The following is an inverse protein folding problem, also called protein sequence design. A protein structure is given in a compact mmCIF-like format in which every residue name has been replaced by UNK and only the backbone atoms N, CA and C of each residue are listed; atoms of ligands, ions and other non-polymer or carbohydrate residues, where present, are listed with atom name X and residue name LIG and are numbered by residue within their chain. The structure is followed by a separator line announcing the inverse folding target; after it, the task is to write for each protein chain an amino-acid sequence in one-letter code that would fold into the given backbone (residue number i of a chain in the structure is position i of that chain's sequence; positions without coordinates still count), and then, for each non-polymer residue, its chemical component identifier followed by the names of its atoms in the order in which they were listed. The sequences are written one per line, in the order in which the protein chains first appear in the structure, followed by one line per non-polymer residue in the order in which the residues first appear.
data_IF_006311751065
#
_entry.id   IF_006311751065
#
_cell.length_a   1.000
_cell.length_b   1.000
_cell.length_c   1.000
_cell.angle_alpha   90.00
_cell.angle_beta   90.00
_cell.angle_gamma   90.00
#
_symmetry.space_group_name_H-M   'P 1'
#
loop_
_entity.id
_entity.type
_entity.pdbx_description
1 polymer ?
#
# COMPACT_ATOMS: atom_id res chain seq x y z
N UNK A 1 -69.97 -69.08 20.87
CA UNK A 1 -68.92 -67.71 20.69
C UNK A 1 -68.19 -67.72 20.01
N UNK A 2 -67.79 -66.89 18.90
CA UNK A 2 -66.52 -66.57 18.42
C UNK A 2 -65.66 -66.50 19.34
N UNK A 3 -64.27 -66.84 19.22
CA UNK A 3 -63.41 -67.04 20.00
C UNK A 3 -62.58 -65.52 18.85
N UNK A 4 -62.21 -64.62 19.98
CA UNK A 4 -61.13 -63.81 19.66
C UNK A 4 -59.56 -63.90 18.86
N UNK A 5 -59.32 -63.82 17.65
CA UNK A 5 -58.22 -63.81 16.79
C UNK A 5 -56.70 -63.21 17.66
N UNK A 6 -56.55 -63.38 18.45
CA UNK A 6 -55.05 -63.19 18.89
C UNK A 6 -53.97 -62.65 17.30
N UNK A 7 -53.81 -61.40 17.12
CA UNK A 7 -52.79 -60.94 15.87
C UNK A 7 -51.86 -61.58 16.26
N UNK A 8 -50.59 -62.12 15.78
CA UNK A 8 -49.80 -62.91 16.10
C UNK A 8 -49.29 -62.13 15.01
N UNK A 9 -47.78 -61.55 15.88
CA UNK A 9 -47.08 -60.57 15.05
C UNK A 9 -46.10 -62.25 13.63
N UNK A 10 -46.12 -62.13 12.79
CA UNK A 10 -45.77 -62.98 11.78
C UNK A 10 -44.41 -62.88 11.74
N UNK A 11 -43.51 -62.98 12.33
CA UNK A 11 -41.87 -62.92 12.25
C UNK A 11 -41.42 -64.31 11.01
N UNK A 12 -41.46 -63.12 9.72
CA UNK A 12 -41.03 -64.20 8.75
C UNK A 12 -39.56 -65.24 8.75
N UNK A 13 -39.55 -66.14 8.62
CA UNK A 13 -38.26 -66.68 8.75
C UNK A 13 -37.41 -67.49 7.38
N UNK A 14 -36.59 -68.03 7.64
CA UNK A 14 -36.27 -68.74 6.35
C UNK A 14 -36.93 -69.77 5.87
N UNK A 15 -37.75 -70.61 6.69
CA UNK A 15 -38.77 -71.01 6.05
C UNK A 15 -40.02 -70.68 4.81
N UNK A 16 -40.10 -69.49 5.45
CA UNK A 16 -41.00 -68.88 4.56
C UNK A 16 -40.64 -68.27 3.47
N UNK A 17 -39.15 -67.64 3.21
CA UNK A 17 -38.61 -67.60 1.82
C UNK A 17 -37.20 -68.24 1.76
N UNK A 18 -36.99 -69.43 1.45
CA UNK A 18 -36.32 -70.28 1.09
C UNK A 18 -35.04 -69.89 0.72
N UNK A 19 -33.50 -69.74 0.91
CA UNK A 19 -32.50 -69.33 0.51
C UNK A 19 -32.35 -69.49 -1.31
N UNK A 20 -33.16 -70.33 -1.49
CA UNK A 20 -33.50 -70.82 -3.44
C UNK A 20 -34.19 -69.40 -3.90
N UNK A 21 -34.91 -69.18 -3.26
CA UNK A 21 -36.05 -67.84 -3.23
C UNK A 21 -35.38 -66.52 -3.08
N UNK A 22 -33.97 -66.55 -1.86
CA UNK A 22 -33.49 -65.24 -2.11
C UNK A 22 -32.56 -65.14 -3.19
N UNK A 23 -33.09 -64.25 -3.79
CA UNK A 23 -32.09 -64.00 -5.26
C UNK A 23 -30.80 -64.28 -4.68
N UNK A 24 -29.85 -64.96 -5.23
CA UNK A 24 -28.97 -64.85 -4.98
C UNK A 24 -27.92 -63.28 -5.47
N UNK A 25 -27.36 -62.28 -5.53
CA UNK A 25 -27.18 -61.22 -5.94
C UNK A 25 -25.76 -61.37 -6.99
N UNK A 26 -26.46 -61.80 -8.13
CA UNK A 26 -26.58 -61.85 -9.11
C UNK A 26 -26.34 -60.70 -10.33
N UNK A 27 -25.49 -60.24 -11.05
CA UNK A 27 -25.79 -59.34 -11.63
C UNK A 27 -27.09 -58.49 -12.24
N UNK A 28 -28.58 -59.14 -12.68
CA UNK A 28 -29.03 -58.77 -12.79
C UNK A 28 -30.26 -58.55 -11.20
N UNK A 29 -29.79 -58.68 -10.01
CA UNK A 29 -30.85 -58.15 -9.25
C UNK A 29 -29.66 -56.95 -8.65
N UNK A 30 -28.68 -56.63 -8.62
CA UNK A 30 -28.01 -55.35 -8.15
C UNK A 30 -29.00 -54.12 -9.14
N UNK A 31 -29.34 -52.93 -8.82
CA UNK A 31 -30.36 -51.85 -9.28
C UNK A 31 -29.35 -51.15 -10.36
N UNK A 32 -29.74 -51.06 -11.54
CA UNK A 32 -28.63 -50.33 -12.40
C UNK A 32 -27.73 -49.39 -11.91
N UNK A 33 -28.34 -48.55 -11.24
CA UNK A 33 -27.32 -47.58 -10.25
C UNK A 33 -26.36 -47.74 -9.78
N UNK A 34 -26.53 -49.42 -8.61
CA UNK A 34 -25.50 -49.86 -8.15
C UNK A 34 -24.60 -50.71 -8.89
N UNK A 35 -24.95 -51.47 -9.79
CA UNK A 35 -24.02 -52.41 -10.87
C UNK A 35 -23.01 -51.19 -12.12
N UNK A 36 -22.86 -50.11 -10.98
CA UNK A 36 -22.22 -49.51 -12.53
C UNK A 36 -20.60 -49.19 -12.32
N UNK A 37 -19.73 -50.05 -11.52
CA UNK A 37 -18.80 -50.56 -10.78
C UNK A 37 -18.02 -50.21 -12.29
N UNK A 38 -17.95 -51.27 -13.11
CA UNK A 38 -17.46 -51.26 -14.49
C UNK A 38 -17.47 -49.64 -15.52
N UNK A 39 -18.63 -49.01 -15.00
CA UNK A 39 -18.53 -47.82 -15.56
C UNK A 39 -17.98 -46.40 -15.07
N UNK A 40 -18.38 -47.06 -13.78
CA UNK A 40 -17.59 -45.53 -12.94
C UNK A 40 -15.85 -45.97 -12.58
N UNK A 41 -15.63 -46.70 -13.00
CA UNK A 41 -13.75 -47.48 -13.08
C UNK A 41 -13.82 -47.25 -14.81
N UNK A 42 -14.63 -47.56 -15.32
CA UNK A 42 -14.11 -46.72 -16.90
C UNK A 42 -13.68 -45.39 -17.72
N UNK A 43 -14.91 -44.54 -16.19
CA UNK A 43 -14.79 -43.49 -16.07
C UNK A 43 -13.63 -42.49 -15.41
N UNK A 44 -12.94 -43.39 -14.40
CA UNK A 44 -11.82 -43.01 -13.32
C UNK A 44 -10.76 -42.92 -14.46
N UNK A 45 -10.94 -44.08 -15.13
CA UNK A 45 -9.21 -44.51 -15.90
C UNK A 45 -9.39 -43.73 -17.26
N UNK A 46 -10.51 -43.16 -17.93
CA UNK A 46 -10.59 -42.16 -18.70
C UNK A 46 -9.89 -41.25 -18.45
N UNK A 47 -10.34 -40.48 -16.89
CA UNK A 47 -9.61 -39.64 -16.55
C UNK A 47 -8.46 -39.65 -16.03
N UNK A 48 -8.15 -40.61 -15.55
CA UNK A 48 -6.94 -40.75 -14.93
C UNK A 48 -5.53 -40.63 -16.64
N UNK A 49 -6.24 -41.42 -17.76
CA UNK A 49 -5.74 -40.97 -18.91
C UNK A 49 -5.64 -39.61 -20.10
N UNK A 50 -6.93 -38.86 -19.23
CA UNK A 50 -6.82 -37.66 -20.03
C UNK A 50 -5.50 -36.86 -19.62
N UNK A 51 -5.10 -36.41 -20.22
CA UNK A 51 -3.67 -35.48 -19.87
C UNK A 51 -3.97 -34.40 -20.21
N UNK A 52 -4.92 -34.10 -20.98
CA UNK A 52 -5.44 -32.25 -21.42
C UNK A 52 -6.61 -32.01 -20.02
N UNK A 53 -7.62 -32.93 -19.70
CA UNK A 53 -7.98 -32.76 -18.59
C UNK A 53 -7.45 -32.22 -17.31
N UNK A 54 -5.57 -32.73 -17.20
CA UNK A 54 -5.08 -31.89 -16.47
C UNK A 54 -4.50 -30.79 -17.05
N UNK A 55 -5.26 -29.70 -17.36
CA UNK A 55 -4.49 -28.57 -17.52
C UNK A 55 -3.06 -28.08 -17.28
N UNK A 56 -2.10 -28.45 -18.77
CA UNK A 56 -1.06 -28.07 -18.91
C UNK A 56 -0.45 -26.69 -17.88
N UNK A 57 -0.08 -27.01 -16.63
CA UNK A 57 0.47 -26.23 -16.09
C UNK A 57 1.11 -25.38 -16.59
N UNK A 58 0.84 -23.79 -15.79
CA UNK A 58 1.88 -22.69 -16.49
C UNK A 58 2.90 -23.13 -15.83
N UNK A 59 4.17 -23.54 -17.02
CA UNK A 59 5.25 -23.77 -16.13
C UNK A 59 6.05 -22.64 -15.76
N UNK A 60 7.05 -22.83 -14.60
CA UNK A 60 7.57 -21.94 -14.13
C UNK A 60 8.22 -20.78 -15.31
N UNK A 61 8.75 -21.25 -16.21
CA UNK A 61 9.53 -20.89 -16.86
C UNK A 61 8.61 -20.25 -17.90
N UNK A 62 7.32 -19.97 -18.16
CA UNK A 62 6.37 -19.15 -19.04
C UNK A 62 5.64 -18.55 -18.19
N UNK A 63 5.59 -18.76 -17.09
CA UNK A 63 5.59 -17.48 -15.38
C UNK A 63 6.13 -16.43 -15.67
N UNK A 64 7.87 -16.90 -15.70
CA UNK A 64 8.84 -16.23 -15.81
C UNK A 64 8.85 -14.92 -16.76
N UNK A 65 8.09 -15.91 -18.33
CA UNK A 65 8.38 -15.20 -19.42
C UNK A 65 7.41 -13.94 -19.67
N UNK A 66 6.21 -14.45 -18.74
CA UNK A 66 4.92 -13.49 -18.81
C UNK A 66 5.38 -12.05 -17.76
N UNK A 67 6.09 -12.34 -16.54
CA UNK A 67 6.37 -11.17 -15.51
C UNK A 67 7.55 -10.86 -16.20
N UNK A 68 8.33 -11.36 -16.75
CA UNK A 68 9.82 -10.16 -17.36
C UNK A 68 9.33 -9.60 -18.94
N UNK A 69 8.30 -9.58 -19.53
CA UNK A 69 7.43 -9.10 -20.69
C UNK A 69 6.86 -7.62 -19.82
N UNK A 70 6.02 -8.24 -18.80
CA UNK A 70 5.49 -7.17 -18.20
C UNK A 70 6.51 -5.75 -17.65
N UNK A 71 7.60 -6.25 -16.97
CA UNK A 71 8.98 -5.79 -16.39
C UNK A 71 9.69 -4.39 -17.46
N UNK A 72 10.04 -5.38 -18.82
CA UNK A 72 10.18 -4.79 -20.17
C UNK A 72 9.47 -3.91 -20.42
N UNK A 73 8.08 -3.82 -20.40
CA UNK A 73 7.31 -2.76 -20.89
C UNK A 73 7.38 -2.03 -19.95
N UNK A 74 7.40 -2.14 -18.45
CA UNK A 74 7.45 -0.64 -17.88
C UNK A 74 8.72 0.35 -17.83
N UNK A 75 9.90 -0.73 -17.78
CA UNK A 75 11.26 0.16 -18.02
C UNK A 75 11.30 0.92 -19.30
N UNK A 76 10.69 0.50 -20.72
CA UNK A 76 10.63 1.09 -21.58
C UNK A 76 9.84 2.50 -21.76
N UNK A 77 9.02 2.58 -20.78
CA UNK A 77 8.42 3.41 -20.55
C UNK A 77 9.08 4.81 -20.03
N UNK A 78 9.37 5.65 -20.59
CA UNK A 78 10.05 7.23 -20.07
C UNK A 78 8.60 7.89 -19.16
N UNK A 79 9.39 7.99 -17.99
CA UNK A 79 8.57 8.45 -17.02
C UNK A 79 7.93 9.52 -17.42
N UNK A 80 6.76 9.59 -17.31
CA UNK A 80 6.07 10.94 -17.99
C UNK A 80 6.17 12.28 -17.74
N UNK A 81 6.72 12.46 -16.41
CA UNK A 81 7.79 13.36 -15.74
C UNK A 81 9.11 13.44 -16.44
N UNK A 82 9.28 14.32 -17.40
CA UNK A 82 10.57 14.58 -17.60
C UNK A 82 10.87 14.89 -16.38
N UNK A 83 12.39 14.78 -16.38
CA UNK A 83 13.43 14.84 -15.50
C UNK A 83 13.12 16.39 -14.85
N UNK A 84 12.77 16.78 -13.04
CA UNK A 84 11.85 17.84 -13.03
C UNK A 84 13.09 19.20 -13.17
N UNK A 85 13.30 19.57 -13.93
CA UNK A 85 14.60 21.24 -14.17
C UNK A 85 13.57 22.14 -13.49
N UNK A 86 12.59 21.92 -13.14
CA UNK A 86 11.60 23.00 -12.09
C UNK A 86 10.99 22.09 -11.27
N UNK A 87 10.62 22.67 -9.74
CA UNK A 87 9.81 22.05 -8.61
C UNK A 87 8.39 22.40 -8.62
N UNK A 88 8.28 23.59 -9.68
CA UNK A 88 6.93 23.97 -9.32
C UNK A 88 6.00 23.42 -9.83
N UNK A 89 4.92 23.65 -9.23
CA UNK A 89 3.55 22.70 -9.56
C UNK A 89 3.46 21.14 -9.21
N UNK A 90 4.58 20.72 -8.59
CA UNK A 90 4.89 19.55 -7.83
C UNK A 90 3.93 19.71 -6.48
N UNK A 91 3.64 18.45 -6.22
CA UNK A 91 2.71 18.23 -4.74
C UNK A 91 3.58 17.52 -3.78
N UNK A 92 3.45 17.94 -3.22
CA UNK A 92 4.34 17.36 -1.36
C UNK A 92 3.20 16.86 -0.32
N UNK A 93 3.18 15.89 0.05
CA UNK A 93 2.21 15.47 0.59
C UNK A 93 3.02 15.77 2.41
N UNK A 94 1.97 16.14 3.05
CA UNK A 94 2.20 16.17 4.17
C UNK A 94 1.99 15.22 5.60
N UNK A 95 2.33 15.50 6.41
CA UNK A 95 2.31 14.25 7.62
C UNK A 95 0.80 14.40 8.33
N UNK A 96 0.36 15.38 8.29
CA UNK A 96 -1.14 15.19 8.67
C UNK A 96 -2.25 14.65 7.28
N UNK A 97 -1.62 14.02 6.55
CA UNK A 97 -2.44 13.51 5.08
C UNK A 97 -2.69 14.57 4.66
N UNK A 98 -2.33 15.70 4.53
CA UNK A 98 -2.83 16.92 3.27
C UNK A 98 -1.48 17.25 2.23
N UNK A 99 -2.06 17.47 1.07
CA UNK A 99 -0.98 17.67 0.04
C UNK A 99 -1.13 19.71 -0.10
N UNK A 100 0.18 19.41 -0.36
CA UNK A 100 0.71 21.44 -0.57
C UNK A 100 1.16 20.90 -2.05
N UNK A 101 0.36 22.11 -2.54
CA UNK A 101 0.98 22.60 -4.32
C UNK A 101 2.57 23.55 -4.27
N UNK A 102 3.71 23.25 -4.32
CA UNK A 102 4.43 24.01 -4.12
C UNK A 102 4.79 25.19 -5.51
N UNK A 103 5.29 26.15 -4.84
CA UNK A 103 5.30 27.34 -6.17
C UNK A 103 6.17 27.09 -6.77
N UNK A 104 6.82 27.50 -8.56
CA UNK A 104 7.59 27.92 -8.74
C UNK A 104 8.88 28.59 -8.34
N UNK A 105 9.97 27.74 -8.75
CA UNK A 105 11.37 28.35 -7.75
C UNK A 105 12.02 28.17 -8.96
N UNK A 106 13.03 29.07 -9.03
CA UNK A 106 14.21 29.37 -10.23
C UNK A 106 15.43 28.80 -9.12
N UNK A 107 16.40 28.60 -10.45
CA UNK A 107 17.81 28.52 -9.93
C UNK A 107 18.35 29.75 -8.72
N UNK A 108 18.62 29.38 -7.24
CA UNK A 108 18.61 30.46 -6.77
C UNK A 108 17.84 30.50 -5.22
N UNK A 109 16.65 30.11 -5.70
CA UNK A 109 15.41 29.97 -4.60
C UNK A 109 14.96 29.04 -3.84
N UNK A 110 15.11 29.38 -2.47
CA UNK A 110 14.44 28.25 -1.75
C UNK A 110 13.02 28.33 -1.63
N UNK A 111 12.14 27.56 -1.25
CA UNK A 111 10.89 26.89 -0.79
C UNK A 111 10.77 27.66 0.77
N UNK A 112 9.86 28.33 0.77
CA UNK A 112 9.91 28.82 2.26
C UNK A 112 8.34 28.78 3.08
N UNK A 113 7.60 28.68 4.39
CA UNK A 113 6.55 28.61 4.32
C UNK A 113 6.44 29.78 4.44
N UNK A 114 5.26 30.61 3.81
CA UNK A 114 4.81 32.01 4.36
C UNK A 114 3.24 32.19 5.05
N UNK A 115 2.96 33.41 4.94
CA UNK A 115 1.39 33.34 6.05
C UNK A 115 0.52 32.50 5.11
N UNK A 116 0.58 32.32 4.33
CA UNK A 116 -0.85 31.74 3.32
C UNK A 116 -0.06 30.09 2.65
N UNK A 117 0.70 29.60 2.77
CA UNK A 117 1.32 29.02 2.23
C UNK A 117 3.04 28.91 1.53
N UNK A 118 3.21 27.72 1.23
CA UNK A 118 4.79 27.72 0.69
C UNK A 118 4.37 28.83 -0.59
N UNK A 119 5.84 29.88 -0.60
CA UNK A 119 6.47 30.42 -1.41
C UNK A 119 7.90 30.62 -2.13
N UNK A 120 7.82 30.57 -2.97
CA UNK A 120 9.76 30.62 -3.53
C UNK A 120 10.13 31.89 -3.31
N UNK A 121 11.16 32.24 -2.77
CA UNK A 121 12.24 33.44 -2.46
C UNK A 121 12.98 33.08 -2.49
N UNK A 122 13.79 33.84 -2.97
CA UNK A 122 15.89 34.21 -2.65
C UNK A 122 16.45 33.32 -1.14
N UNK A 123 17.63 32.27 -1.10
CA UNK A 123 18.09 32.04 -0.48
C UNK A 123 18.29 32.97 0.48
N UNK A 124 17.75 32.97 1.77
CA UNK A 124 17.81 34.26 2.89
C UNK A 124 19.65 34.23 2.78
N UNK A 125 20.26 35.53 2.54
CA UNK A 125 21.18 35.60 2.82
C UNK A 125 21.83 35.98 3.82
N UNK A 126 22.40 35.11 4.30
CA UNK A 126 23.50 34.11 5.91
C UNK A 126 23.27 35.21 7.08
N UNK A 127 23.02 34.77 8.08
CA UNK A 127 22.52 35.12 9.43
C UNK A 127 23.58 36.57 9.43
N UNK A 128 23.43 37.81 9.00
CA UNK A 128 24.58 38.33 9.04
C UNK A 128 25.01 38.90 10.28
N UNK A 129 26.45 39.09 10.35
CA UNK A 129 27.27 39.22 11.96
C UNK A 129 27.19 40.46 11.66
N UNK A 130 26.79 41.40 12.61
CA UNK A 130 27.46 43.06 12.94
C UNK A 130 28.60 43.10 13.95
N UNK A 131 29.60 44.16 13.82
CA UNK A 131 30.63 44.03 14.88
C UNK A 131 30.48 45.71 15.05
N UNK A 132 29.98 45.88 15.96
CA UNK A 132 29.79 47.68 16.06
C UNK A 132 29.62 47.95 17.20
N UNK A 133 29.64 49.27 17.74
CA UNK A 133 29.57 49.87 19.03
C UNK A 133 27.83 50.40 18.66
N UNK A 134 27.05 50.77 17.78
CA UNK A 134 25.66 51.37 17.32
C UNK A 134 24.96 49.67 16.72
N UNK A 135 23.70 49.61 17.50
CA UNK A 135 22.71 48.66 16.80
C UNK A 135 22.28 48.60 15.51
N UNK A 136 22.32 47.45 14.17
CA UNK A 136 22.05 47.52 13.21
C UNK A 136 20.82 48.08 13.63
N UNK A 137 19.97 48.53 12.16
CA UNK A 137 18.76 48.59 11.84
C UNK A 137 18.72 47.10 10.71
N UNK A 138 17.74 46.10 11.28
CA UNK A 138 17.89 44.85 10.50
C UNK A 138 16.20 45.12 9.56
N UNK A 139 16.24 44.95 8.69
CA UNK A 139 15.67 44.25 7.78
C UNK A 139 14.25 43.47 8.42
N UNK A 140 12.98 43.95 7.96
CA UNK A 140 11.98 43.12 8.17
C UNK A 140 11.94 41.57 8.15
N UNK A 141 11.50 40.72 8.89
CA UNK A 141 11.52 39.20 8.51
C UNK A 141 13.21 38.48 8.49
N UNK A 142 13.97 39.79 8.96
CA UNK A 142 15.17 38.80 9.33
C UNK A 142 15.77 38.51 10.55
N UNK A 143 16.48 37.95 10.27
CA UNK A 143 17.80 37.33 11.78
C UNK A 143 18.90 37.65 11.25
N UNK A 144 19.47 38.51 12.44
CA UNK A 144 21.17 38.79 12.71
C UNK A 144 21.66 38.56 13.73
N UNK A 145 23.04 38.41 14.00
CA UNK A 145 23.61 38.80 15.10
C UNK A 145 24.34 39.59 15.23
N UNK A 146 24.31 40.64 16.13
CA UNK A 146 25.06 41.88 16.46
C UNK A 146 26.02 41.55 18.01
N UNK A 147 27.22 42.07 17.58
CA UNK A 147 28.14 41.78 18.35
C UNK A 147 28.31 43.44 19.26
N UNK A 148 28.20 44.07 19.97
CA UNK A 148 28.17 45.46 20.25
C UNK A 148 29.87 45.47 21.00
N UNK A 149 30.47 46.44 20.43
CA UNK A 149 31.67 46.82 20.29
C UNK A 149 32.04 47.73 21.66
N UNK A 150 31.42 48.33 21.95
CA UNK A 150 31.83 49.36 22.86
C UNK A 150 32.41 49.03 24.01
N UNK A 151 33.67 49.47 24.67
CA UNK A 151 34.38 48.86 25.23
C UNK A 151 33.53 48.58 26.90
N UNK A 152 33.73 47.77 27.30
CA UNK A 152 33.34 47.50 28.52
C UNK A 152 31.90 47.46 29.17
N UNK A 153 31.06 47.13 27.75
CA UNK A 153 29.87 47.23 27.94
C UNK A 153 30.02 45.63 26.47
N UNK A 154 30.57 44.91 26.41
CA UNK A 154 30.86 43.96 24.92
C UNK A 154 29.61 42.82 25.03
N UNK A 155 28.53 42.91 24.29
CA UNK A 155 27.67 41.81 24.55
C UNK A 155 27.45 41.17 23.08
N UNK A 156 26.65 40.07 23.14
CA UNK A 156 26.27 38.92 22.23
C UNK A 156 25.13 39.60 21.77
N UNK A 157 24.23 39.59 20.67
CA UNK A 157 22.84 40.04 20.81
C UNK A 157 22.00 39.26 19.30
N UNK A 158 21.01 38.15 19.54
CA UNK A 158 19.99 38.00 18.41
C UNK A 158 19.12 38.42 18.06
N UNK A 159 19.56 39.32 16.51
CA UNK A 159 18.09 40.28 16.50
C UNK A 159 17.04 39.96 15.47
N UNK A 160 16.29 40.02 15.65
CA UNK A 160 15.14 40.25 15.11
C UNK A 160 14.52 41.06 14.33
N UNK A 161 14.57 41.53 12.86
CA UNK A 161 14.26 42.69 12.57
C UNK A 161 12.19 42.73 12.05
N UNK A 162 12.08 43.72 12.80
CA UNK A 162 10.20 43.66 12.55
C UNK A 162 9.85 44.61 11.81
N UNK A 163 10.76 45.83 11.38
CA UNK A 163 10.02 46.88 10.67
C UNK A 163 11.53 47.46 9.77
N UNK A 164 12.77 46.58 9.81
CA UNK A 164 13.31 48.03 9.13
C UNK A 164 14.43 49.04 9.87
N UNK A 165 13.97 49.21 11.21
CA UNK A 165 14.74 50.05 11.61
C UNK A 165 15.07 49.79 13.29
N UNK A 166 16.02 50.40 13.74
CA UNK A 166 16.37 50.22 15.51
C UNK A 166 15.20 49.74 16.40
N UNK A 167 14.65 50.79 16.15
CA UNK A 167 13.85 50.97 17.70
C UNK A 167 12.32 49.86 17.31
N UNK A 168 12.27 49.22 16.28
CA UNK A 168 11.43 47.79 15.96
C UNK A 168 12.38 46.71 16.26
N UNK A 169 13.50 46.62 16.33
CA UNK A 169 13.93 44.95 16.44
C UNK A 169 13.55 44.58 17.97
N UNK A 170 13.71 43.51 17.52
CA UNK A 170 13.68 42.48 19.24
C UNK A 170 14.91 42.09 19.41
N UNK A 171 15.02 42.28 20.42
CA UNK A 171 17.06 41.42 21.10
C UNK A 171 16.94 40.30 21.90
N UNK A 172 17.75 39.42 21.62
CA UNK A 172 17.82 38.25 23.26
C UNK A 172 19.31 38.03 23.43
N UNK A 173 19.80 38.41 24.22
CA UNK A 173 20.96 38.23 24.47
C UNK A 173 21.88 36.76 24.31
N UNK A 174 22.94 36.81 23.44
CA UNK A 174 23.46 35.74 23.46
C UNK A 174 24.85 35.79 24.55
N UNK A 175 24.97 34.51 25.04
CA UNK A 175 25.88 34.71 26.60
C UNK A 175 27.58 34.64 26.32
#
# INVERSE_FOLDING_TARGET
RPEFALHEIHVKTVEDHPLDVIPTMDEPHIPPEIARDTEVDSKILTHKEDASAHHDRYTDAEADARADAKVATHDGLASPHAAATAIGGKTLGLDDGDVAVLPVATEGDVLKRGATGWEAGAVPAEITVYKAEAEPAIAADSVAIWCDTTVGLERWWLIFGTDGAVAGNKKVEMG
#
